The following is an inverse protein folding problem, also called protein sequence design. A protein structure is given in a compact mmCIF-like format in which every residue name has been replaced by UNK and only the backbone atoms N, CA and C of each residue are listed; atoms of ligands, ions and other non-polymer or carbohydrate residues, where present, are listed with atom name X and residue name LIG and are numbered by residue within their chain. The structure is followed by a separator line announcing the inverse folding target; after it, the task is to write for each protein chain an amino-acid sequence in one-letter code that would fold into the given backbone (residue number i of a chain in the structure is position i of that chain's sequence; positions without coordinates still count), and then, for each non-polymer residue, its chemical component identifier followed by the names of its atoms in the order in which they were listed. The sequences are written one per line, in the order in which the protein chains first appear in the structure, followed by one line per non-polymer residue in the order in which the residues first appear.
data_IF_645836712834
#
_entry.id   IF_645836712834
#
_cell.length_a   1.000
_cell.length_b   1.000
_cell.length_c   1.000
_cell.angle_alpha   90.00
_cell.angle_beta   90.00
_cell.angle_gamma   90.00
#
_symmetry.space_group_name_H-M   'P 1'
#
loop_
_entity.id
_entity.type
_entity.pdbx_description
1 polymer ?
#
# COMPACT_ATOMS: atom_id res chain seq x y z
N UNK A 1 -14.30 10.55 -17.11
CA UNK A 1 -15.05 10.91 -15.82
C UNK A 1 -14.57 9.18 -15.21
N UNK A 2 -15.11 9.42 -14.03
CA UNK A 2 -14.94 8.33 -12.91
C UNK A 2 -16.05 7.71 -12.67
N UNK A 3 -16.71 7.28 -12.28
CA UNK A 3 -17.43 6.51 -11.60
C UNK A 3 -17.79 6.55 -10.21
N UNK A 4 -16.13 7.10 -9.59
CA UNK A 4 -15.82 6.97 -8.19
C UNK A 4 -17.07 8.99 -7.99
N UNK A 5 -16.72 9.72 -8.77
CA UNK A 5 -17.73 10.85 -9.02
C UNK A 5 -18.86 10.56 -8.41
N UNK A 6 -19.58 9.38 -9.19
CA UNK A 6 -20.83 9.20 -8.81
C UNK A 6 -21.20 8.08 -7.42
N UNK A 7 -20.35 8.42 -6.58
CA UNK A 7 -20.42 7.30 -5.62
C UNK A 7 -20.20 5.78 -5.96
N UNK A 8 -19.47 5.70 -6.78
CA UNK A 8 -19.72 3.58 -7.18
C UNK A 8 -21.05 3.29 -7.58
N UNK A 9 -21.76 3.93 -7.65
CA UNK A 9 -23.36 3.11 -8.37
C UNK A 9 -22.93 2.40 -9.71
N UNK A 10 -23.84 1.57 -9.56
CA UNK A 10 -23.49 0.64 -10.15
C UNK A 10 -25.01 0.81 -11.00
N UNK A 11 -25.11 0.62 -12.83
CA UNK A 11 -26.40 1.09 -13.25
C UNK A 11 -26.28 1.46 -14.75
N UNK A 12 -27.03 2.33 -14.74
CA UNK A 12 -27.33 2.65 -16.39
C UNK A 12 -26.59 4.06 -16.32
N UNK A 13 -26.04 4.68 -16.66
CA UNK A 13 -25.11 5.92 -16.75
C UNK A 13 -25.76 6.40 -18.53
N UNK A 14 -25.79 7.78 -18.50
CA UNK A 14 -26.81 8.63 -19.39
C UNK A 14 -25.56 9.53 -19.93
N UNK A 15 -25.10 9.89 -20.67
CA UNK A 15 -23.80 10.66 -21.54
C UNK A 15 -24.51 11.94 -22.30
N UNK A 16 -24.73 13.05 -21.89
CA UNK A 16 -24.72 14.22 -22.74
C UNK A 16 -23.61 14.40 -23.30
N UNK A 17 -23.28 15.12 -24.67
CA UNK A 17 -22.55 15.82 -24.82
C UNK A 17 -23.68 17.34 -25.97
N UNK A 18 -23.36 18.47 -25.04
CA UNK A 18 -23.64 19.76 -25.94
C UNK A 18 -22.49 20.74 -26.39
N UNK A 19 -22.98 21.53 -27.23
CA UNK A 19 -22.06 22.56 -27.74
C UNK A 19 -22.65 23.82 -27.70
N UNK A 20 -21.49 25.05 -27.79
CA UNK A 20 -22.07 25.86 -27.79
C UNK A 20 -21.98 27.19 -28.88
N UNK A 21 -23.03 27.58 -29.56
CA UNK A 21 -22.74 27.71 -30.85
C UNK A 21 -21.92 29.44 -30.94
N UNK A 22 -20.86 29.71 -31.50
CA UNK A 22 -19.81 30.49 -31.90
C UNK A 22 -20.56 31.89 -32.17
N UNK A 23 -21.93 31.45 -33.25
CA UNK A 23 -22.60 32.72 -33.85
C UNK A 23 -23.53 33.37 -32.78
N UNK A 24 -24.48 32.06 -31.98
CA UNK A 24 -25.72 32.34 -31.05
C UNK A 24 -25.35 32.66 -29.41
N UNK A 25 -24.00 31.95 -29.52
CA UNK A 25 -23.89 32.13 -27.96
C UNK A 25 -25.04 31.06 -26.99
N UNK A 26 -25.13 30.09 -28.03
CA UNK A 26 -26.52 29.29 -27.29
C UNK A 26 -25.94 28.14 -27.20
N UNK A 27 -26.09 27.30 -25.88
CA UNK A 27 -26.15 25.67 -25.90
C UNK A 27 -27.25 24.88 -26.43
N UNK A 28 -26.50 24.09 -27.24
CA UNK A 28 -27.17 22.87 -27.90
C UNK A 28 -26.73 21.99 -27.65
N UNK A 29 -27.59 20.68 -27.44
CA UNK A 29 -27.67 19.42 -27.62
C UNK A 29 -27.25 18.77 -28.40
N UNK A 30 -25.92 18.01 -29.05
CA UNK A 30 -25.43 17.81 -30.07
C UNK A 30 -25.76 15.98 -30.03
N UNK A 31 -25.33 15.30 -29.72
CA UNK A 31 -25.96 13.73 -29.26
C UNK A 31 -25.99 13.46 -27.75
N UNK A 32 -26.08 11.67 -27.57
CA UNK A 32 -26.56 11.36 -26.01
C UNK A 32 -25.92 9.56 -26.42
N UNK A 33 -25.71 9.32 -25.40
CA UNK A 33 -25.59 8.07 -25.35
C UNK A 33 -25.43 7.30 -23.56
N UNK A 34 -25.78 6.20 -23.81
CA UNK A 34 -25.30 5.46 -22.63
C UNK A 34 -24.80 4.25 -22.58
N UNK A 35 -23.99 3.84 -21.02
CA UNK A 35 -23.54 2.58 -20.72
C UNK A 35 -24.16 2.29 -19.77
N UNK A 36 -23.47 0.67 -19.39
CA UNK A 36 -23.68 0.00 -18.15
C UNK A 36 -22.81 -0.09 -17.38
N UNK A 37 -22.26 0.91 -16.12
CA UNK A 37 -21.79 0.83 -15.25
C UNK A 37 -21.76 -0.19 -13.85
N UNK A 38 -20.86 -1.04 -13.92
CA UNK A 38 -21.05 -2.41 -12.63
C UNK A 38 -19.60 -2.45 -11.36
N UNK A 39 -20.34 -1.77 -10.81
CA UNK A 39 -19.31 -2.09 -9.18
C UNK A 39 -19.26 -3.01 -8.60
N UNK A 40 -18.40 -3.32 -8.15
CA UNK A 40 -18.02 -4.63 -7.15
C UNK A 40 -17.66 -4.70 -5.96
N UNK A 41 -17.42 -4.96 -4.95
CA UNK A 41 -16.43 -5.40 -3.72
C UNK A 41 -15.27 -5.39 -4.37
N UNK A 42 -13.99 -4.91 -4.06
CA UNK A 42 -12.74 -5.05 -4.40
C UNK A 42 -12.15 -4.87 -5.60
N UNK A 43 -13.20 -4.13 -6.69
CA UNK A 43 -12.86 -3.79 -8.06
C UNK A 43 -11.97 -2.52 -7.53
N UNK A 44 -12.28 -2.07 -6.78
CA UNK A 44 -10.79 -0.91 -6.83
C UNK A 44 -9.63 -1.32 -5.99
N UNK A 45 -8.52 -1.62 -6.46
CA UNK A 45 -7.35 -2.63 -6.21
C UNK A 45 -6.49 -1.68 -5.59
N UNK A 46 -6.82 -2.08 -4.45
CA UNK A 46 -5.34 -0.93 -3.32
C UNK A 46 -4.56 -2.59 -2.92
N UNK A 47 -3.26 -2.11 -3.24
CA UNK A 47 -1.85 -2.86 -3.90
C UNK A 47 -0.82 -2.38 -2.12
N UNK A 48 -1.05 -2.98 -1.49
CA UNK A 48 0.24 -2.83 -0.58
C UNK A 48 1.90 -3.26 -0.40
N UNK A 49 2.56 -2.67 -0.33
CA UNK A 49 4.06 -3.23 -1.09
C UNK A 49 4.90 -2.85 0.16
N UNK A 50 5.80 -4.14 0.79
CA UNK A 50 6.67 -3.73 2.17
C UNK A 50 8.19 -2.67 1.43
N UNK A 51 8.57 -1.71 2.19
CA UNK A 51 9.81 -0.74 2.02
C UNK A 51 10.24 -0.83 3.41
N UNK A 52 11.42 -0.64 3.10
CA UNK A 52 12.50 -0.11 4.24
C UNK A 52 11.91 1.28 5.58
N UNK A 53 10.69 1.85 4.97
CA UNK A 53 9.79 2.62 5.89
C UNK A 53 8.74 2.69 6.14
N UNK A 54 8.20 1.36 5.74
CA UNK A 54 6.74 0.71 6.25
C UNK A 54 6.39 0.06 4.86
N UNK A 55 4.97 -0.10 5.57
CA UNK A 55 3.65 -0.18 3.74
C UNK A 55 3.13 0.76 3.35
N UNK A 56 4.03 0.68 1.82
CA UNK A 56 3.73 0.94 0.76
C UNK A 56 1.87 0.65 0.74
N UNK A 57 1.17 2.15 0.80
CA UNK A 57 -0.02 1.65 0.22
C UNK A 57 -0.61 2.48 -0.99
N UNK A 58 -0.89 1.77 -2.13
CA UNK A 58 -1.66 2.21 -3.51
C UNK A 58 -2.72 2.05 -4.10
N UNK A 59 -3.86 3.39 -4.24
CA UNK A 59 -5.32 2.97 -4.39
C UNK A 59 -4.89 3.42 -6.33
N UNK A 60 -6.15 3.19 -6.60
CA UNK A 60 -6.16 4.34 -8.25
C UNK A 60 -6.66 5.39 -8.00
N UNK A 61 -5.77 6.58 -8.33
CA UNK A 61 -5.83 8.02 -8.43
C UNK A 61 -7.22 8.98 -8.79
N UNK A 62 -8.16 7.66 -9.67
CA UNK A 62 -9.03 8.64 -10.00
C UNK A 62 -10.57 8.41 -8.84
N UNK A 63 -10.38 6.74 -8.03
CA UNK A 63 -11.00 6.78 -6.82
C UNK A 63 -10.25 7.71 -5.79
N UNK A 64 -9.10 8.24 -5.23
CA UNK A 64 -8.70 8.67 -4.16
C UNK A 64 -8.85 10.28 -4.59
N UNK A 65 -8.95 11.07 -6.06
CA UNK A 65 -9.02 12.49 -5.81
C UNK A 65 -10.76 12.64 -5.72
N UNK A 66 -11.81 11.80 -6.39
CA UNK A 66 -12.96 11.59 -6.41
C UNK A 66 -13.63 11.33 -5.28
N UNK A 67 -13.33 10.73 -4.07
CA UNK A 67 -13.78 10.35 -3.17
C UNK A 67 -12.83 10.41 -1.94
N UNK A 68 -13.65 11.08 -0.78
CA UNK A 68 -12.74 10.61 1.02
C UNK A 68 -12.36 9.52 1.09
N UNK A 69 -11.02 9.00 1.06
CA UNK A 69 -10.91 7.57 1.28
C UNK A 69 -10.39 7.49 2.78
N UNK A 70 -10.01 6.02 2.96
CA UNK A 70 -9.11 6.30 4.71
C UNK A 70 -8.76 4.43 4.00
N UNK A 71 -7.43 4.04 4.75
CA UNK A 71 -6.95 2.91 5.04
C UNK A 71 -6.77 2.47 6.45
N UNK A 72 -7.56 1.62 7.08
CA UNK A 72 -7.26 1.08 8.07
C UNK A 72 -6.64 0.19 8.65
N UNK A 73 -5.38 0.13 8.85
CA UNK A 73 -4.61 -0.89 8.74
C UNK A 73 -4.15 -1.34 10.10
N UNK A 74 -3.91 -3.04 10.44
CA UNK A 74 -3.21 -3.49 11.90
C UNK A 74 -3.08 -4.77 11.32
N UNK A 75 -1.82 -5.09 12.22
CA UNK A 75 -1.65 -6.68 12.42
C UNK A 75 -2.47 -7.23 12.98
N UNK A 76 -2.63 -8.49 12.41
CA UNK A 76 -3.70 -9.43 12.49
C UNK A 76 -3.37 -10.39 13.73
N UNK A 77 -2.02 -9.99 14.64
CA UNK A 77 -1.91 -10.73 15.85
C UNK A 77 -2.73 -10.73 17.18
N UNK A 78 -3.16 -9.94 17.74
CA UNK A 78 -3.87 -9.56 18.71
C UNK A 78 -5.47 -8.68 18.69
N UNK A 79 -5.57 -9.06 17.05
CA UNK A 79 -7.27 -8.12 16.79
C UNK A 79 -6.74 -7.00 16.25
N UNK A 80 -7.45 -5.96 16.62
CA UNK A 80 -7.40 -5.00 16.32
C UNK A 80 -6.92 -3.72 17.36
N UNK A 81 -5.75 -4.19 18.58
CA UNK A 81 -5.27 -3.49 19.49
C UNK A 81 -4.23 -2.50 18.75
N UNK A 82 -3.51 -2.71 17.44
CA UNK A 82 -2.70 -1.59 16.85
C UNK A 82 -3.48 -1.08 15.82
N UNK A 83 -4.70 -0.78 15.39
CA UNK A 83 -5.57 -0.37 14.78
C UNK A 83 -5.18 1.41 14.31
N UNK A 84 -4.71 1.51 13.33
CA UNK A 84 -4.31 2.95 12.96
C UNK A 84 -5.01 3.23 11.48
N UNK A 85 -5.81 4.12 11.85
CA UNK A 85 -6.39 5.24 10.25
C UNK A 85 -5.81 6.03 9.82
N UNK A 86 -5.76 6.08 8.52
CA UNK A 86 -4.83 7.07 7.69
C UNK A 86 -5.89 7.04 6.56
N UNK A 87 -6.36 8.47 6.28
CA UNK A 87 -6.14 9.52 5.18
C UNK A 87 -5.71 9.03 4.30
N UNK A 88 -6.33 8.79 3.06
CA UNK A 88 -5.55 8.60 1.83
C UNK A 88 -5.57 9.95 0.66
N UNK A 89 -4.41 10.08 0.67
CA UNK A 89 -4.15 11.47 -0.22
C UNK A 89 -5.03 11.75 -1.65
N UNK A 90 -5.06 12.32 -2.57
CA UNK A 90 -5.41 12.70 -3.30
C UNK A 90 -4.63 12.01 -5.02
N UNK A 91 -3.51 11.62 -4.55
CA UNK A 91 -2.35 10.89 -5.57
C UNK A 91 -2.42 9.40 -5.48
N UNK A 92 -3.37 8.95 -4.32
CA UNK A 92 -3.70 7.10 -3.69
C UNK A 92 -2.31 7.00 -3.36
N UNK A 93 -1.21 7.51 -2.76
CA UNK A 93 -0.22 6.64 -2.26
C UNK A 93 -0.16 7.26 -1.14
N UNK A 94 -0.01 5.98 -0.36
CA UNK A 94 0.51 6.43 1.41
C UNK A 94 1.82 5.61 2.06
N UNK A 95 2.56 5.68 2.97
CA UNK A 95 3.04 4.89 3.89
C UNK A 95 2.75 4.81 5.16
N UNK A 96 2.01 3.51 5.11
CA UNK A 96 1.99 3.51 6.77
C UNK A 96 3.11 2.54 7.37
N UNK A 97 3.14 3.05 8.59
CA UNK A 97 4.00 2.47 9.92
C UNK A 97 3.61 1.48 10.38
N UNK A 98 4.46 -0.10 10.15
CA UNK A 98 3.74 -1.16 11.01
C UNK A 98 4.24 -0.66 12.63
N UNK A 99 4.00 -1.07 13.48
CA UNK A 99 4.04 -1.28 14.93
C UNK A 99 5.22 -1.95 15.44
N UNK A 100 5.99 -2.68 14.73
CA UNK A 100 6.95 -3.31 15.39
C UNK A 100 6.96 -4.93 15.24
N UNK A 101 5.35 -5.50 15.09
CA UNK A 101 4.94 -6.72 15.01
C UNK A 101 5.49 -7.65 13.84
N UNK A 102 5.81 -8.75 13.54
CA UNK A 102 5.85 -9.50 12.47
C UNK A 102 4.66 -10.64 11.86
N UNK A 103 4.28 -10.81 11.03
CA UNK A 103 3.29 -11.49 10.10
C UNK A 103 2.91 -10.59 9.50
N UNK A 104 1.12 -11.54 9.39
CA UNK A 104 0.03 -10.26 8.42
C UNK A 104 -0.48 -9.46 9.02
N UNK A 105 -0.36 -8.05 8.31
CA UNK A 105 -0.89 -7.04 8.22
C UNK A 105 -2.17 -6.94 7.37
N UNK A 106 -3.53 -6.30 8.30
CA UNK A 106 -4.81 -6.56 7.45
C UNK A 106 -4.79 -4.81 7.21
N UNK A 107 -5.23 -4.63 5.58
CA UNK A 107 -5.74 -3.07 4.86
C UNK A 107 -7.10 -3.28 4.69
N UNK A 108 -8.04 -2.36 5.24
CA UNK A 108 -9.30 -2.53 4.99
C UNK A 108 -9.54 -1.05 4.46
N UNK A 109 -9.99 -0.62 3.06
CA UNK A 109 -10.06 0.58 2.81
C UNK A 109 -11.30 1.43 2.99
N UNK A 110 -11.99 2.35 2.86
CA UNK A 110 -13.02 2.92 3.30
C UNK A 110 -13.11 3.62 2.45
N UNK A 111 -14.22 3.92 1.52
CA UNK A 111 -14.57 5.66 1.24
C UNK A 111 -15.89 5.74 1.60
N UNK A 112 -16.29 7.67 1.85
CA UNK A 112 -17.85 8.28 2.14
C UNK A 112 -18.00 7.78 0.88
N UNK A 113 -19.47 7.12 1.15
CA UNK A 113 -20.11 7.21 -0.01
C UNK A 113 -21.27 7.60 0.48
N UNK A 114 -22.18 8.83 0.16
CA UNK A 114 -23.61 9.06 0.49
C UNK A 114 -23.52 9.59 1.96
N UNK A 115 -22.24 10.42 3.13
CA UNK A 115 -21.78 10.10 3.94
C UNK A 115 -21.60 9.53 4.96
N UNK A 116 -21.31 7.87 4.55
CA UNK A 116 -21.34 7.07 5.57
C UNK A 116 -20.25 6.14 4.96
N UNK A 117 -19.32 5.79 6.28
CA UNK A 117 -18.17 5.10 5.71
C UNK A 117 -18.19 3.64 5.20
N UNK A 118 -18.02 3.53 4.00
CA UNK A 118 -18.16 2.22 3.14
C UNK A 118 -17.27 1.52 2.77
N UNK A 119 -17.00 -0.02 3.38
CA UNK A 119 -15.65 -0.67 3.45
C UNK A 119 -15.66 -1.20 1.35
N UNK A 120 -14.92 -0.52 1.05
CA UNK A 120 -14.81 -0.64 -1.18
C UNK A 120 -13.86 -1.59 -0.93
N UNK A 121 -12.74 -1.95 -0.44
CA UNK A 121 -11.68 -3.07 -0.52
C UNK A 121 -10.82 -4.00 1.10
N UNK A 122 -10.68 -5.10 0.66
CA UNK A 122 -9.77 -5.77 1.36
C UNK A 122 -8.64 -6.35 1.39
N UNK A 123 -7.37 -5.96 1.98
CA UNK A 123 -6.29 -6.72 1.43
C UNK A 123 -5.38 -6.63 2.24
N UNK A 124 -4.36 -7.78 2.26
CA UNK A 124 -3.24 -7.69 3.44
C UNK A 124 -1.38 -7.86 2.84
N UNK A 125 -0.66 -7.19 3.78
CA UNK A 125 0.36 -8.15 3.59
C UNK A 125 1.25 -8.94 4.26
N UNK A 126 2.45 -9.69 4.69
CA UNK A 126 3.01 -10.44 5.40
C UNK A 126 4.47 -9.23 5.89
N UNK A 127 4.75 -8.99 6.92
CA UNK A 127 6.06 -8.43 7.11
C UNK A 127 6.61 -9.64 7.87
N UNK A 128 7.89 -9.88 7.31
CA UNK A 128 8.78 -11.54 7.62
C UNK A 128 9.30 -10.98 8.74
N UNK A 129 9.68 -12.28 9.87
CA UNK A 129 10.70 -11.95 10.78
C UNK A 129 11.95 -11.71 10.40
N UNK A 130 12.90 -10.55 11.24
CA UNK A 130 14.03 -10.87 11.00
C UNK A 130 14.57 -12.03 10.76
N UNK A 131 15.78 -12.16 9.70
CA UNK A 131 15.94 -13.54 9.32
C UNK A 131 17.04 -12.57 8.24
N UNK A 132 18.13 -13.62 7.99
CA UNK A 132 19.53 -13.29 7.31
C UNK A 132 20.29 -14.69 6.53
N UNK A 133 20.75 -15.09 5.71
CA UNK A 133 21.84 -16.04 5.62
C UNK A 133 23.26 -15.60 5.49
N UNK A 134 23.73 -16.13 5.85
CA UNK A 134 25.47 -16.08 6.60
C UNK A 134 26.06 -17.45 5.27
N UNK A 135 27.42 -16.47 4.71
CA UNK A 135 28.36 -17.38 3.99
C UNK A 135 29.65 -16.95 3.82
N UNK A 136 30.18 -17.79 4.62
CA UNK A 136 31.98 -17.37 4.79
C UNK A 136 32.51 -18.19 4.19
N UNK A 137 33.81 -17.30 3.03
CA UNK A 137 34.35 -18.37 1.92
C UNK A 137 35.98 -17.80 2.57
N UNK A 138 36.65 -18.58 2.13
CA UNK A 138 38.14 -18.69 2.49
C UNK A 138 38.50 -17.91 1.39
N UNK A 139 39.11 -16.45 1.27
CA UNK A 139 39.84 -15.93 0.04
C UNK A 139 41.61 -15.60 0.21
N UNK A 140 41.70 -16.19 1.45
CA UNK A 140 43.53 -16.27 1.41
C UNK A 140 43.72 -17.02 2.46
N UNK A 141 45.22 -16.95 3.01
CA UNK A 141 45.53 -17.89 3.93
C UNK A 141 45.09 -17.15 5.77
N UNK A 142 45.13 -15.88 5.62
CA UNK A 142 44.23 -15.32 6.86
C UNK A 142 43.19 -14.58 6.53
N UNK A 143 42.28 -14.52 5.20
CA UNK A 143 41.60 -13.46 5.16
C UNK A 143 40.26 -14.22 4.79
N UNK A 144 39.12 -14.28 5.26
CA UNK A 144 37.54 -14.88 5.13
C UNK A 144 36.48 -13.57 4.40
N UNK A 145 35.97 -14.09 3.74
CA UNK A 145 34.10 -13.14 3.54
C UNK A 145 33.09 -14.01 3.98
N UNK A 146 32.40 -12.97 4.34
CA UNK A 146 31.45 -13.03 4.91
C UNK A 146 30.53 -12.67 3.95
N UNK A 147 29.37 -13.16 3.27
CA UNK A 147 28.08 -12.90 2.72
C UNK A 147 26.79 -12.94 3.09
N UNK A 148 26.16 -12.12 3.33
CA UNK A 148 24.83 -12.29 3.97
C UNK A 148 24.29 -11.75 2.52
N UNK A 149 22.81 -12.73 2.68
CA UNK A 149 21.69 -12.46 2.04
C UNK A 149 20.52 -12.79 2.70
N UNK A 150 19.25 -12.56 1.92
CA UNK A 150 17.96 -12.55 2.41
C UNK A 150 17.81 -11.53 4.00
N UNK A 151 18.20 -10.31 3.22
CA UNK A 151 17.75 -9.63 4.78
C UNK A 151 16.61 -8.78 4.31
N UNK A 152 15.80 -8.94 5.58
CA UNK A 152 13.95 -8.09 4.58
C UNK A 152 14.78 -6.75 4.96
N UNK A 153 13.64 -6.40 3.66
CA UNK A 153 13.97 -4.53 3.39
C UNK A 153 13.64 -3.52 4.10
N UNK A 154 13.01 -4.14 5.69
CA UNK A 154 13.04 -2.99 6.93
C UNK A 154 14.32 -3.24 7.55
N UNK A 155 15.39 -3.74 7.02
CA UNK A 155 16.57 -4.05 8.12
C UNK A 155 17.59 -2.42 7.18
N UNK A 156 17.71 -1.34 7.68
CA UNK A 156 18.67 -0.60 7.34
C UNK A 156 20.53 -0.69 7.31
N UNK A 157 20.73 -1.73 8.92
CA UNK A 157 22.21 -1.79 8.70
C UNK A 157 22.31 -2.88 9.27
N UNK A 158 23.71 -3.62 9.31
CA UNK A 158 23.86 -5.01 9.54
C UNK A 158 25.54 -4.76 10.13
N UNK A 159 25.80 -5.42 11.01
CA UNK A 159 26.70 -5.52 11.77
C UNK A 159 27.15 -6.81 12.06
N UNK A 160 28.42 -7.28 11.77
CA UNK A 160 28.58 -8.55 11.87
C UNK A 160 30.08 -8.84 12.80
N UNK A 161 29.76 -8.60 13.79
CA UNK A 161 30.47 -8.86 14.77
C UNK A 161 31.37 -10.06 15.01
N UNK A 162 32.84 -10.60 14.90
CA UNK A 162 33.43 -11.52 14.70
C UNK A 162 34.84 -11.61 16.42
N UNK A 163 34.77 -13.58 16.52
CA UNK A 163 35.61 -13.47 17.82
C UNK A 163 36.21 -14.77 17.64
N UNK A 164 37.47 -15.12 18.80
CA UNK A 164 37.51 -16.62 18.89
C UNK A 164 36.89 -17.15 20.11
N UNK A 165 36.72 -18.35 19.83
CA UNK A 165 36.19 -18.95 21.09
C UNK A 165 37.17 -19.33 22.46
N UNK A 166 38.47 -18.79 22.17
CA UNK A 166 39.56 -18.96 23.01
C UNK A 166 39.60 -18.62 24.35
N UNK A 167 38.85 -17.37 24.72
CA UNK A 167 38.78 -16.96 25.90
C UNK A 167 37.60 -16.32 25.94
N UNK A 168 36.76 -16.66 25.00
CA UNK A 168 35.39 -16.01 25.08
C UNK A 168 35.62 -14.81 24.10
N UNK A 169 34.83 -13.68 24.73
CA UNK A 169 34.58 -12.92 23.87
C UNK A 169 35.87 -11.94 23.66
N UNK A 170 36.92 -11.75 24.45
CA UNK A 170 37.52 -11.35 24.91
C UNK A 170 38.63 -10.47 23.26
N UNK A 171 38.35 -10.84 22.30
CA UNK A 171 39.24 -10.24 21.48
C UNK A 171 37.87 -10.19 20.11
N UNK A 172 36.66 -9.28 20.47
CA UNK A 172 35.37 -8.99 19.84
C UNK A 172 35.95 -7.92 18.91
N UNK A 173 35.48 -8.12 17.42
CA UNK A 173 35.64 -6.97 16.72
C UNK A 173 34.23 -6.70 16.18
N UNK A 174 33.83 -5.08 15.85
CA UNK A 174 32.49 -5.34 15.40
C UNK A 174 32.72 -4.32 13.66
#
# INVERSE_FOLDING_TARGET
FSIAEHNLESGKYNVHVYGTSAVTNSLTGLTGTSFQGDYQFGDVKVQPTLTANGIQISMPSDVSSDMTAYHAVWSAKNDQDDLIWYKVPANGQLTAKYTGDYGTYLIHTYAVIKGQMTCISATSIDVPKPSAKAKITKESSTTYKVTITDVPVYIDSIQVPTWTEKNGQDDIQW
#
